data_IF_692619573938
#
_entry.id   IF_692619573938
#
_cell.length_a   1.000
_cell.length_b   1.000
_cell.length_c   1.000
_cell.angle_alpha   90.00
_cell.angle_beta   90.00
_cell.angle_gamma   90.00
#
_symmetry.space_group_name_H-M   'P 1'
#
loop_
_entity.id
_entity.type
_entity.pdbx_description
1 polymer ?
#
# COMPACT_ATOMS: atom_id res chain seq x y z
N UNK A 1 5.91 -2.17 5.14
CA UNK A 1 5.23 -1.35 6.48
C UNK A 1 5.31 -0.43 7.10
N UNK A 2 5.88 0.71 6.83
CA UNK A 2 6.10 2.13 7.85
C UNK A 2 4.90 2.85 6.96
N UNK A 3 4.51 2.64 5.69
CA UNK A 3 3.10 3.43 5.26
C UNK A 3 1.74 2.91 6.21
N UNK A 4 1.91 1.72 6.62
CA UNK A 4 0.90 1.63 7.40
C UNK A 4 0.87 1.66 8.97
N UNK A 5 2.25 1.05 9.57
CA UNK A 5 2.64 1.43 10.76
C UNK A 5 2.43 3.02 11.55
N UNK A 6 3.26 4.17 10.62
CA UNK A 6 3.75 5.36 10.53
C UNK A 6 2.57 5.78 10.61
N UNK A 7 2.02 5.48 8.92
CA UNK A 7 1.33 6.50 8.48
C UNK A 7 -0.38 6.07 8.65
N UNK A 8 -1.01 5.38 9.03
CA UNK A 8 -1.96 4.72 9.59
C UNK A 8 -1.91 5.19 11.05
N UNK A 9 -0.67 5.40 11.91
CA UNK A 9 -0.66 5.50 13.42
C UNK A 9 -1.64 5.66 14.39
N UNK A 10 -2.56 6.79 13.68
CA UNK A 10 -3.77 7.58 14.23
C UNK A 10 -4.55 8.51 13.28
N UNK A 11 -5.67 8.45 13.64
CA UNK A 11 -6.55 9.53 12.72
C UNK A 11 -6.22 10.42 12.35
N UNK A 12 -5.12 11.25 13.16
CA UNK A 12 -4.27 12.37 12.83
C UNK A 12 -3.68 12.63 11.89
N UNK A 13 -2.67 11.38 11.89
CA UNK A 13 -1.51 11.25 10.87
C UNK A 13 -2.31 10.66 9.57
N UNK A 14 -3.39 9.69 9.90
CA UNK A 14 -3.71 9.02 8.70
C UNK A 14 -4.25 10.01 7.62
N UNK A 15 -5.46 11.02 8.50
CA UNK A 15 -5.89 12.42 7.83
C UNK A 15 -4.81 12.98 6.85
N UNK A 16 -3.37 12.80 6.98
CA UNK A 16 -2.85 13.65 6.52
C UNK A 16 -2.47 13.14 4.65
N UNK A 17 -2.73 11.70 4.62
CA UNK A 17 -2.33 11.55 3.69
C UNK A 17 -3.55 11.48 2.09
N UNK A 18 -3.15 11.50 0.87
CA UNK A 18 -4.24 10.93 0.44
C UNK A 18 -4.17 9.58 -0.82
N UNK A 19 -2.95 8.89 -0.63
CA UNK A 19 -3.00 7.76 -0.87
C UNK A 19 -1.60 7.35 -0.44
N UNK A 20 -0.99 5.70 -0.07
CA UNK A 20 -0.05 5.37 -0.26
C UNK A 20 0.52 4.27 -1.48
N UNK A 21 2.56 4.70 -1.70
CA UNK A 21 3.09 3.76 -2.18
C UNK A 21 3.78 2.58 -1.41
N UNK A 22 3.32 1.76 -0.89
CA UNK A 22 3.76 0.40 -0.50
C UNK A 22 4.79 -0.35 -1.63
N UNK A 23 5.81 -0.60 -0.84
CA UNK A 23 7.31 -1.44 -1.56
C UNK A 23 7.41 -2.63 -0.61
N UNK A 24 7.47 -3.54 -1.57
CA UNK A 24 8.50 -5.30 -1.10
C UNK A 24 7.45 -5.23 0.33
N UNK A 25 7.39 -5.74 1.29
CA UNK A 25 7.36 -5.40 2.58
C UNK A 25 5.82 -5.16 3.29
N UNK A 26 4.95 -5.82 3.55
CA UNK A 26 3.00 -5.41 3.69
C UNK A 26 2.93 -5.65 5.20
N UNK A 27 2.39 -4.60 6.21
CA UNK A 27 2.01 -3.84 7.72
C UNK A 27 0.91 -5.40 7.59
N UNK A 28 1.47 -6.35 8.14
CA UNK A 28 0.15 -7.07 8.83
C UNK A 28 -0.24 -8.76 7.63
N UNK A 29 1.16 -8.72 6.96
CA UNK A 29 1.25 -9.88 5.94
C UNK A 29 1.84 -11.19 6.96
N UNK A 30 3.11 -10.63 7.68
CA UNK A 30 3.71 -11.40 8.63
C UNK A 30 4.00 -10.40 9.93
N UNK A 31 4.13 -11.49 10.96
CA UNK A 31 4.61 -10.62 12.35
C UNK A 31 5.95 -10.55 12.23
N UNK A 32 6.68 -8.91 13.11
CA UNK A 32 7.74 -8.50 13.04
C UNK A 32 8.15 -8.57 14.80
N UNK A 33 9.49 -8.09 14.84
CA UNK A 33 10.04 -8.36 16.00
C UNK A 33 10.33 -6.35 16.38
N UNK A 34 8.67 -6.27 16.65
CA UNK A 34 8.35 -4.68 17.39
C UNK A 34 7.11 -4.96 17.75
N UNK A 35 6.29 -4.01 19.22
CA UNK A 35 5.14 -4.56 19.53
C UNK A 35 3.95 -3.88 18.33
N UNK A 36 3.03 -4.78 18.84
CA UNK A 36 1.81 -4.97 17.54
C UNK A 36 2.10 -4.69 15.56
N UNK A 37 2.95 -5.69 15.67
CA UNK A 37 3.31 -6.59 14.48
C UNK A 37 2.31 -7.76 14.31
N UNK A 38 1.38 -7.82 14.97
CA UNK A 38 0.22 -8.96 14.82
C UNK A 38 -0.80 -8.17 13.76
N UNK A 39 -1.23 -9.55 13.32
CA UNK A 39 -2.19 -9.14 12.20
C UNK A 39 -3.23 -8.26 12.49
N UNK A 40 -4.07 -8.60 13.59
CA UNK A 40 -4.99 -7.78 14.57
C UNK A 40 -4.96 -6.14 14.86
N UNK A 41 -3.62 -5.85 15.62
CA UNK A 41 -3.30 -4.43 15.43
C UNK A 41 -2.85 -3.81 13.90
N UNK A 42 -2.65 -4.73 12.83
CA UNK A 42 -2.35 -4.30 11.79
C UNK A 42 -3.64 -4.22 11.03
N UNK A 43 -4.79 -4.64 11.36
CA UNK A 43 -5.55 -4.58 10.61
C UNK A 43 -6.41 -3.31 11.57
N UNK A 44 -6.49 -3.12 12.17
CA UNK A 44 -7.14 -1.51 13.45
C UNK A 44 -5.92 -0.56 12.45
N UNK A 45 -5.22 -0.37 12.18
CA UNK A 45 -4.31 0.70 11.91
C UNK A 45 -4.73 0.67 10.11
N UNK A 46 -5.04 -0.89 9.60
CA UNK A 46 -5.23 -0.66 7.94
C UNK A 46 -6.90 -0.14 7.91
N UNK A 47 -7.96 0.06 9.03
CA UNK A 47 -9.05 0.72 8.54
C UNK A 47 -9.14 2.24 8.71
N UNK A 48 -8.17 2.62 9.07
CA UNK A 48 -7.42 4.67 8.96
C UNK A 48 -7.53 4.68 7.85
N UNK A 49 -7.24 3.87 6.72
CA UNK A 49 -7.26 4.05 5.20
C UNK A 49 -8.38 4.92 4.54
N UNK A 50 -9.23 4.55 5.35
CA UNK A 50 -11.17 5.07 5.10
C UNK A 50 -11.27 5.65 3.45
N UNK A 51 -10.76 4.16 2.52
CA UNK A 51 -10.94 4.27 1.29
C UNK A 51 -10.23 5.07 0.52
N UNK A 52 -8.91 5.76 1.23
CA UNK A 52 -7.72 5.99 0.77
C UNK A 52 -7.35 5.40 -0.15
N UNK A 53 -6.59 5.31 -1.69
CA UNK A 53 -5.47 4.79 -2.35
C UNK A 53 -4.38 4.08 -2.05
N UNK A 54 -3.90 2.82 -2.13
CA UNK A 54 -3.12 2.83 -2.01
C UNK A 54 -2.50 1.44 -3.10
N UNK A 55 -0.92 2.08 -3.77
CA UNK A 55 -0.27 1.44 -4.56
C UNK A 55 0.77 0.37 -4.33
N UNK A 56 0.34 -0.92 -4.22
CA UNK A 56 1.08 -1.89 -3.87
C UNK A 56 2.31 -2.63 -4.91
N UNK A 57 3.00 -2.84 -4.20
CA UNK A 57 4.07 -2.99 -5.37
C UNK A 57 5.02 -4.07 -4.47
N UNK A 58 5.85 -5.33 -5.18
CA UNK A 58 6.44 -6.19 -4.72
C UNK A 58 7.61 -7.10 -5.58
N UNK A 59 8.51 -7.61 -5.38
CA UNK A 59 9.44 -8.00 -6.29
C UNK A 59 8.60 -9.45 -6.54
N UNK A 60 8.31 -9.76 -7.76
CA UNK A 60 8.35 -11.03 -8.59
C UNK A 60 6.81 -11.78 -8.14
N UNK A 61 6.35 -11.40 -7.08
CA UNK A 61 4.52 -11.05 -6.61
C UNK A 61 4.35 -10.41 -5.51
N UNK A 62 3.03 -9.74 -5.42
CA UNK A 62 1.80 -9.13 -4.88
C UNK A 62 1.14 -9.91 -3.95
N UNK A 63 1.24 -10.85 -4.28
CA UNK A 63 -0.28 -12.42 -4.02
C UNK A 63 -0.11 -12.19 -2.82
N UNK A 64 0.44 -12.87 -1.78
CA UNK A 64 0.75 -12.61 -0.16
C UNK A 64 0.14 -11.51 0.28
N UNK A 65 0.37 -10.07 0.08
CA UNK A 65 -0.27 -9.11 0.58
C UNK A 65 -1.88 -8.78 -0.45
N UNK A 66 -2.02 -9.47 -1.78
CA UNK A 66 -3.10 -9.62 -1.67
C UNK A 66 -4.27 -10.07 -1.15
N UNK A 67 -3.63 -11.80 -0.78
CA UNK A 67 -4.86 -12.26 -0.07
C UNK A 67 -4.98 -11.84 1.58
N UNK A 68 -3.72 -11.24 1.81
CA UNK A 68 -4.03 -10.08 3.26
C UNK A 68 -5.50 -9.55 3.47
N UNK A 69 -4.94 -8.50 2.36
CA UNK A 69 -6.06 -7.63 1.83
C UNK A 69 -7.18 -7.64 1.48
N UNK A 70 -7.74 -9.11 0.70
CA UNK A 70 -8.86 -9.21 0.68
C UNK A 70 -9.54 -9.95 2.23
N UNK A 71 -8.78 -10.51 2.95
CA UNK A 71 -9.41 -10.30 4.07
C UNK A 71 -9.82 -9.39 5.14
N UNK A 72 -8.56 -8.82 4.77
CA UNK A 72 -8.65 -7.35 6.09
C UNK A 72 -9.23 -6.38 5.58
N UNK A 73 -9.32 -6.23 4.13
CA UNK A 73 -10.50 -4.86 3.87
C UNK A 73 -10.63 -5.26 2.92
N UNK A 74 -11.81 -6.27 2.29
CA UNK A 74 -12.34 -6.39 0.97
C UNK A 74 -12.66 -5.59 -0.07
N UNK A 75 -13.09 -4.48 0.47
CA UNK A 75 -14.22 -3.29 -0.23
C UNK A 75 -12.29 -1.75 -0.05
N UNK A 76 -11.49 -1.96 0.32
CA UNK A 76 -9.98 -1.34 0.09
C UNK A 76 -9.83 -0.64 -1.31
N UNK A 77 -9.17 0.46 -1.44
CA UNK A 77 -9.09 0.58 -2.97
C UNK A 77 -7.57 0.62 -3.19
N UNK A 78 -7.31 -1.05 -3.67
CA UNK A 78 -5.97 -1.34 -3.59
C UNK A 78 -5.75 -1.47 -5.36
N UNK A 79 -4.37 -1.18 -5.50
CA UNK A 79 -3.64 -1.23 -7.09
C UNK A 79 -2.34 -1.97 -6.53
N UNK A 80 -2.47 -3.58 -7.63
CA UNK A 80 -1.15 -4.39 -7.00
C UNK A 80 -0.42 -4.52 -8.49
N UNK A 81 0.96 -4.61 -8.22
CA UNK A 81 1.81 -4.83 -9.51
C UNK A 81 3.07 -5.39 -9.02
N UNK A 82 3.13 -6.22 -9.55
CA UNK A 82 4.39 -7.19 -9.78
C UNK A 82 5.68 -6.52 -10.03
N UNK A 83 6.82 -6.39 -9.57
CA UNK A 83 7.94 -5.63 -10.06
C UNK A 83 9.16 -7.03 -10.52
N UNK A 84 9.43 -7.34 -11.97
CA UNK A 84 9.58 -8.01 -12.66
C UNK A 84 11.08 -8.60 -12.53
N UNK A 85 11.57 -8.27 -11.55
CA UNK A 85 12.95 -8.45 -11.24
C UNK A 85 13.18 -8.21 -9.20
N UNK A 86 13.91 -9.17 -8.72
CA UNK A 86 14.70 -9.18 -7.07
C UNK A 86 14.90 -7.46 -6.75
N UNK A 87 14.63 -6.64 -6.45
CA UNK A 87 14.87 -5.44 -6.03
C UNK A 87 13.95 -4.99 -4.87
N UNK A 88 14.45 -5.39 -3.19
CA UNK A 88 13.88 -4.94 -2.59
C UNK A 88 13.73 -3.63 -2.00
N UNK A 89 14.26 -2.50 -2.93
CA UNK A 89 14.55 -0.90 -2.60
C UNK A 89 13.81 -0.36 -3.67
N UNK A 90 13.11 0.52 -3.14
CA UNK A 90 11.97 1.33 -3.83
C UNK A 90 13.11 2.02 -5.01
N UNK A 91 14.15 2.01 -5.61
CA UNK A 91 14.98 2.49 -6.26
C UNK A 91 14.03 2.13 -7.74
N UNK A 92 13.81 0.52 -7.78
CA UNK A 92 12.69 0.34 -9.01
C UNK A 92 12.15 1.46 -9.67
N UNK A 93 11.76 2.61 -8.88
CA UNK A 93 10.90 3.59 -10.13
C UNK A 93 11.83 4.70 -10.48
N UNK A 94 12.90 4.63 -10.28
CA UNK A 94 14.25 4.77 -11.40
C UNK A 94 14.47 4.05 -12.67
N UNK A 95 14.20 2.74 -12.72
CA UNK A 95 14.35 1.97 -13.63
C UNK A 95 13.54 2.48 -15.06
N UNK A 96 13.92 1.86 -16.35
CA UNK A 96 12.88 2.27 -17.19
C UNK A 96 11.86 1.32 -17.39
N UNK A 97 11.00 1.06 -16.97
CA UNK A 97 9.91 -0.20 -16.91
C UNK A 97 8.45 0.05 -16.68
N UNK A 98 7.35 -0.75 -17.51
CA UNK A 98 6.28 -0.13 -17.84
C UNK A 98 5.67 0.34 -15.99
N UNK A 99 6.02 -0.48 -15.33
CA UNK A 99 5.41 -0.47 -14.27
C UNK A 99 5.86 1.15 -13.36
N UNK A 100 6.82 1.80 -14.05
CA UNK A 100 7.09 3.38 -13.37
C UNK A 100 6.19 4.08 -14.09
N UNK A 101 5.80 3.85 -15.32
CA UNK A 101 4.47 4.86 -15.94
C UNK A 101 3.13 4.60 -15.64
N UNK A 102 3.38 3.34 -14.77
CA UNK A 102 1.61 3.11 -14.52
C UNK A 102 1.90 3.82 -13.22
N UNK A 103 2.70 3.52 -12.41
CA UNK A 103 2.83 4.30 -10.96
C UNK A 103 2.60 6.05 -11.29
N UNK A 104 3.54 6.35 -12.10
CA UNK A 104 3.01 7.92 -12.61
C UNK A 104 1.26 8.87 -12.77
N UNK A 105 1.19 7.24 -14.09
CA UNK A 105 -0.52 7.60 -13.93
C UNK A 105 -0.98 7.38 -12.88
N UNK A 106 -1.27 6.67 -12.02
CA UNK A 106 -1.54 6.31 -10.88
C UNK A 106 -1.47 7.81 -10.09
N UNK A 107 -0.43 8.17 -9.41
CA UNK A 107 0.34 9.66 -8.71
C UNK A 107 -1.18 10.80 -9.54
N UNK A 108 -0.87 10.73 -10.54
CA UNK A 108 -2.06 11.53 -11.57
C UNK A 108 -3.04 11.47 -10.80
N UNK A 109 -3.88 10.50 -11.08
CA UNK A 109 -5.39 10.29 -10.76
C UNK A 109 -5.21 10.44 -9.75
N UNK A 110 -4.77 9.99 -8.58
CA UNK A 110 -4.73 10.26 -7.19
C UNK A 110 -4.73 11.71 -6.66
N UNK A 111 -4.14 13.05 -7.39
CA UNK A 111 -3.92 14.00 -7.21
C UNK A 111 -5.23 14.77 -8.30
N UNK A 112 -5.52 14.26 -9.25
CA UNK A 112 -6.90 14.65 -9.65
C UNK A 112 -8.35 14.00 -9.10
N UNK A 113 -8.17 13.65 -8.06
CA UNK A 113 -8.91 12.53 -7.30
C UNK A 113 -10.38 11.66 -8.39
N UNK A 114 -9.54 11.17 -9.44
CA UNK A 114 -9.79 10.41 -10.74
C UNK A 114 -9.86 9.00 -9.74
N UNK A 115 -9.29 8.56 -8.91
CA UNK A 115 -9.07 7.56 -8.11
C UNK A 115 -10.04 7.51 -6.72
N UNK A 116 -11.47 7.57 -7.01
CA UNK A 116 -11.98 6.54 -6.37
C UNK A 116 -13.21 7.96 -5.33
N UNK A 117 -13.58 8.86 -6.66
CA UNK A 117 -14.85 9.68 -5.89
C UNK A 117 -15.79 9.15 -6.71
N UNK A 118 -16.59 8.70 -5.41
CA UNK A 118 -17.69 8.41 -5.06
C UNK A 118 -18.86 9.99 -5.19
N UNK A 119 -19.72 9.96 -5.96
CA UNK A 119 -20.21 11.60 -6.13
C UNK A 119 -20.75 11.53 -4.15
#
# INVERSE_FOLDING_TARGET
IACNFIGLHNDKIASLWRGFICHSHYDGVKEWNYAGSDRAAAAVRLNRLEGRPQWISHEESTQPTREYLMEAAPEGNFTFVDIPYRNHSAEWVLCDIPERQALRDWIEAVLSNDVGGRP
#
